data_IF_491559180028
#
_entry.id   IF_491559180028
#
_cell.length_a   1.000
_cell.length_b   1.000
_cell.length_c   1.000
_cell.angle_alpha   90.00
_cell.angle_beta   90.00
_cell.angle_gamma   90.00
#
_symmetry.space_group_name_H-M   'P 1'
#
loop_
_entity.id
_entity.type
_entity.pdbx_description
1 polymer ?
#
# COMPACT_ATOMS: atom_id res chain seq x y z
N UNK A 1 17.45 -1.03 0.16
CA UNK A 1 17.32 -1.82 1.11
C UNK A 1 15.37 -2.48 0.95
N UNK A 2 15.73 -3.67 1.83
CA UNK A 2 14.63 -4.18 1.65
C UNK A 2 13.74 -4.59 3.28
N UNK A 3 12.01 -4.39 3.64
CA UNK A 3 11.53 -4.53 4.15
C UNK A 3 10.75 -5.90 4.87
N UNK A 4 11.25 -6.79 5.49
CA UNK A 4 10.35 -8.17 5.83
C UNK A 4 9.33 -8.42 6.46
N UNK A 5 8.37 -7.59 5.39
CA UNK A 5 6.77 -7.76 6.09
C UNK A 5 6.49 -8.84 5.91
N UNK A 6 5.12 -8.73 7.04
CA UNK A 6 4.39 -10.33 6.89
C UNK A 6 3.29 -10.30 5.63
N UNK A 7 3.14 -9.10 5.24
CA UNK A 7 1.98 -9.36 4.17
C UNK A 7 1.86 -7.85 3.66
N UNK A 8 0.85 -7.53 2.78
CA UNK A 8 0.52 -6.93 1.87
C UNK A 8 -1.02 -6.74 2.12
N UNK A 9 -1.80 -5.15 2.78
CA UNK A 9 -3.00 -5.21 3.16
C UNK A 9 -3.31 -4.22 1.84
N UNK A 10 -4.63 -4.45 1.37
CA UNK A 10 -5.33 -3.55 0.79
C UNK A 10 -6.80 -3.19 0.86
N UNK A 11 -6.90 -2.17 0.88
CA UNK A 11 -8.49 -1.89 1.72
C UNK A 11 -8.76 -0.38 1.46
N UNK A 12 -10.13 0.33 1.52
CA UNK A 12 -10.91 0.96 1.62
C UNK A 12 -11.34 1.50 3.23
N UNK A 13 -12.00 2.56 3.46
CA UNK A 13 -12.53 2.76 4.83
C UNK A 13 -14.08 2.38 3.83
N UNK A 14 -15.04 1.63 4.54
CA UNK A 14 -16.37 1.46 4.49
C UNK A 14 -17.14 3.55 4.84
N UNK A 15 -18.23 3.22 3.82
CA UNK A 15 -19.04 4.57 3.30
C UNK A 15 -18.89 5.33 4.71
N UNK A 16 -19.32 5.11 5.65
CA UNK A 16 -19.46 5.79 6.93
C UNK A 16 -18.43 6.23 7.82
N UNK A 17 -16.78 5.73 7.33
CA UNK A 17 -15.46 6.36 7.93
C UNK A 17 -15.12 7.75 6.56
N UNK A 18 -14.84 8.76 7.44
CA UNK A 18 -14.85 10.04 6.93
C UNK A 18 -12.94 9.93 6.33
N UNK A 19 -13.02 8.28 5.89
CA UNK A 19 -11.18 8.80 5.19
C UNK A 19 -11.88 7.91 3.54
N UNK A 20 -11.68 8.87 2.64
CA UNK A 20 -12.30 8.45 1.23
C UNK A 20 -11.21 7.85 0.56
N UNK A 21 -10.19 7.77 0.61
CA UNK A 21 -8.87 7.06 0.47
C UNK A 21 -8.78 5.91 0.15
N UNK A 22 -8.58 5.32 -1.10
CA UNK A 22 -8.15 3.59 -0.82
C UNK A 22 -6.31 3.49 -0.15
N UNK A 23 -6.27 2.41 0.43
CA UNK A 23 -4.74 2.23 0.75
C UNK A 23 -4.53 1.37 0.59
N UNK A 24 -3.17 0.79 0.55
CA UNK A 24 -2.00 -0.60 0.81
C UNK A 24 -1.31 0.07 1.93
N UNK A 25 -1.12 -1.29 2.90
CA UNK A 25 -0.44 -1.27 4.05
C UNK A 25 0.78 -2.11 3.70
N UNK A 26 1.73 -2.15 4.65
CA UNK A 26 3.09 -2.86 4.45
C UNK A 26 2.37 -3.45 6.31
N UNK A 27 2.18 -4.88 6.35
CA UNK A 27 2.26 -5.30 7.50
C UNK A 27 2.91 -6.00 7.98
N UNK A 28 3.33 -5.80 9.52
CA UNK A 28 4.96 -6.65 10.10
C UNK A 28 4.22 -7.33 11.45
N UNK A 29 4.40 -8.39 11.49
CA UNK A 29 4.39 -9.28 12.49
C UNK A 29 5.14 -8.12 14.02
N UNK A 30 6.21 -7.49 13.57
CA UNK A 30 6.69 -6.93 14.91
C UNK A 30 6.56 -5.56 14.55
N UNK A 31 6.69 -4.91 16.01
CA UNK A 31 6.42 -3.14 16.14
C UNK A 31 7.35 -2.61 15.80
N UNK A 32 9.28 -3.60 16.29
CA UNK A 32 10.44 -2.66 15.91
C UNK A 32 10.22 -2.15 14.22
N UNK A 33 10.29 -3.42 13.74
CA UNK A 33 10.24 -3.26 11.80
C UNK A 33 9.02 -2.38 11.24
N UNK A 34 7.93 -2.19 11.93
CA UNK A 34 7.27 -1.48 11.28
C UNK A 34 7.38 0.24 11.84
N UNK A 35 7.75 0.41 13.16
CA UNK A 35 8.29 1.88 13.50
C UNK A 35 9.26 1.84 12.25
N UNK A 36 10.56 1.06 12.00
CA UNK A 36 11.59 1.25 11.40
C UNK A 36 11.22 1.54 9.67
N UNK A 37 10.31 0.93 9.05
CA UNK A 37 9.31 1.38 8.16
C UNK A 37 8.69 2.88 8.24
N UNK A 38 8.12 2.49 9.11
CA UNK A 38 7.34 4.24 9.45
C UNK A 38 8.11 5.58 9.75
N UNK A 39 9.53 5.70 9.83
CA UNK A 39 10.79 6.43 9.93
C UNK A 39 11.09 6.66 8.72
N UNK A 40 11.25 5.44 7.89
CA UNK A 40 11.96 5.38 6.68
C UNK A 40 10.88 6.22 5.78
N UNK A 41 9.42 6.04 5.71
CA UNK A 41 8.45 6.56 5.21
C UNK A 41 8.39 7.80 5.32
N UNK A 42 8.44 8.12 6.21
CA UNK A 42 8.58 9.40 7.03
C UNK A 42 9.17 10.43 6.29
N UNK A 43 10.49 10.16 6.30
CA UNK A 43 11.84 10.88 5.29
C UNK A 43 11.43 10.87 3.71
N UNK A 44 10.52 10.24 3.42
CA UNK A 44 10.63 10.17 1.69
C UNK A 44 9.77 11.36 1.73
N UNK A 45 10.13 12.06 -0.05
CA UNK A 45 9.51 12.77 -0.43
C UNK A 45 8.43 11.88 -1.11
N UNK A 46 6.90 12.58 -1.49
CA UNK A 46 6.02 12.02 -1.84
C UNK A 46 6.21 11.31 -3.31
N UNK A 47 7.30 11.60 -3.73
CA UNK A 47 7.54 11.17 -5.04
C UNK A 47 8.52 9.74 -5.13
N UNK A 48 8.87 9.48 -3.96
CA UNK A 48 10.00 8.73 -3.26
C UNK A 48 9.64 7.21 -3.34
N UNK A 49 8.84 6.91 -3.77
CA UNK A 49 8.03 5.75 -3.57
C UNK A 49 6.74 5.46 -4.82
N UNK A 50 6.71 4.33 -5.27
CA UNK A 50 5.85 4.02 -5.87
C UNK A 50 5.08 2.40 -5.72
N UNK A 51 3.56 2.11 -6.12
CA UNK A 51 3.11 0.80 -5.48
C UNK A 51 2.94 0.66 -7.30
N UNK A 52 2.74 -0.83 -7.29
CA UNK A 52 2.45 -1.53 -8.77
C UNK A 52 1.71 -2.97 -8.59
N UNK A 53 0.73 -2.78 -9.03
CA UNK A 53 -0.18 -4.01 -8.64
C UNK A 53 -0.32 -4.47 -10.11
N UNK A 54 -0.23 -6.15 -9.91
CA UNK A 54 -0.01 -6.70 -10.99
C UNK A 54 -1.20 -7.95 -11.28
N UNK A 55 -1.79 -8.55 -11.90
CA UNK A 55 -2.72 -10.05 -11.65
C UNK A 55 -1.82 -11.00 -12.24
N UNK A 56 -2.01 -11.89 -11.30
CA UNK A 56 -1.10 -13.10 -11.20
C UNK A 56 -1.97 -14.29 -12.00
N UNK A 57 -2.97 -14.11 -10.98
CA UNK A 57 -4.35 -15.50 -11.15
C UNK A 57 -5.32 -14.55 -11.86
N UNK A 58 -6.75 -15.14 -11.83
CA UNK A 58 -7.74 -14.45 -11.94
C UNK A 58 -8.11 -14.35 -10.77
N UNK A 59 -7.60 -14.90 -9.73
CA UNK A 59 -8.18 -14.33 -8.00
C UNK A 59 -7.34 -13.74 -7.04
N UNK A 60 -5.92 -13.95 -7.71
CA UNK A 60 -4.71 -13.01 -6.87
C UNK A 60 -3.76 -11.95 -7.76
N UNK A 61 -3.71 -10.96 -6.70
CA UNK A 61 -2.82 -9.48 -7.42
C UNK A 61 -1.08 -10.02 -6.40
N UNK A 62 -0.33 -9.50 -7.50
CA UNK A 62 1.08 -9.15 -7.21
C UNK A 62 1.31 -7.54 -6.78
N UNK A 63 1.53 -7.29 -5.68
CA UNK A 63 1.43 -6.22 -5.38
C UNK A 63 3.15 -5.72 -4.36
N UNK A 64 3.72 -4.82 -5.33
CA UNK A 64 5.37 -4.48 -4.71
C UNK A 64 5.54 -2.80 -4.97
N UNK A 65 5.99 -2.56 -3.62
CA UNK A 65 6.34 -1.47 -3.34
C UNK A 65 7.56 -1.11 -3.43
N UNK A 66 7.74 0.11 -4.29
CA UNK A 66 8.85 0.52 -5.13
C UNK A 66 9.66 1.40 -4.64
N UNK A 67 10.73 1.77 -4.26
CA UNK A 67 11.58 3.22 -4.73
C UNK A 67 11.81 3.77 -6.02
N UNK A 68 11.29 5.04 -6.23
CA UNK A 68 10.52 5.26 -7.28
C UNK A 68 11.55 5.64 -8.54
N UNK A 69 12.95 6.43 -7.70
CA UNK A 69 13.94 6.76 -8.15
C UNK A 69 15.20 5.60 -8.88
N UNK A 70 15.15 4.63 -8.13
CA UNK A 70 15.96 2.99 -8.60
C UNK A 70 15.26 2.09 -9.04
N UNK A 71 13.83 1.59 -8.86
CA UNK A 71 13.46 0.90 -9.14
C UNK A 71 13.40 -0.29 -8.20
N UNK A 72 13.93 -0.58 -7.11
CA UNK A 72 14.40 -1.34 -6.18
C UNK A 72 13.18 -1.58 -5.15
N UNK A 73 12.63 -3.00 -5.31
CA UNK A 73 11.57 -3.38 -4.20
C UNK A 73 11.91 -3.54 -3.34
N UNK A 74 11.04 -2.63 -2.49
CA UNK A 74 11.24 -2.45 -1.11
C UNK A 74 10.63 -3.69 -0.40
N UNK A 75 9.46 -3.89 -0.64
CA UNK A 75 8.69 -5.46 -0.06
C UNK A 75 7.50 -5.62 -0.93
N UNK A 76 7.10 -6.66 -1.28
CA UNK A 76 6.21 -7.30 -2.21
C UNK A 76 5.29 -8.44 -1.33
N UNK A 77 4.02 -8.90 -1.65
CA UNK A 77 3.49 -9.75 -1.38
C UNK A 77 2.13 -9.94 -2.57
N UNK A 78 1.51 -10.95 -2.36
CA UNK A 78 0.04 -11.30 -2.49
C UNK A 78 -0.99 -10.89 -1.78
N UNK A 79 -2.29 -10.78 -2.93
CA UNK A 79 -3.53 -10.15 -2.27
C UNK A 79 -4.43 -10.80 -3.40
N UNK A 80 -5.58 -11.17 -2.38
CA UNK A 80 -7.02 -11.69 -3.50
C UNK A 80 -7.36 -10.40 -4.16
N UNK A 81 -8.11 -10.86 -5.20
CA UNK A 81 -9.04 -10.41 -5.84
C UNK A 81 -10.36 -9.90 -5.31
N UNK A 82 -10.40 -9.95 -3.81
CA UNK A 82 -11.95 -9.82 -3.26
C UNK A 82 -12.68 -8.53 -3.44
N UNK A 83 -13.56 -8.49 -2.29
CA UNK A 83 -14.24 -7.44 -2.68
C UNK A 83 -13.47 -5.45 -2.09
N UNK A 84 -12.57 -6.00 -1.38
CA UNK A 84 -12.09 -5.07 -0.75
C UNK A 84 -10.92 -4.89 -1.87
N UNK A 85 -10.46 -5.19 -2.62
CA UNK A 85 -9.67 -4.52 -3.87
C UNK A 85 -10.79 -3.97 -5.22
N UNK A 86 -11.78 -4.62 -4.90
CA UNK A 86 -12.90 -3.37 -6.20
C UNK A 86 -13.25 -2.32 -5.49
N UNK A 87 -13.94 -2.49 -3.55
CA UNK A 87 -13.63 -1.13 -2.88
C UNK A 87 -12.33 -0.33 -3.39
N UNK A 88 -11.03 -0.84 -3.60
CA UNK A 88 -9.81 -0.22 -3.51
C UNK A 88 -10.17 0.53 -5.53
N UNK A 89 -10.22 0.05 -5.91
CA UNK A 89 -10.26 0.40 -7.43
C UNK A 89 -11.60 1.36 -7.36
N UNK A 90 -12.81 1.45 -6.97
CA UNK A 90 -13.38 2.05 -6.99
C UNK A 90 -13.39 3.58 -6.31
N UNK A 91 -12.76 3.92 -5.61
CA UNK A 91 -12.43 4.79 -4.68
C UNK A 91 -10.62 5.37 -4.97
N UNK A 92 -10.29 4.68 -5.84
CA UNK A 92 -8.88 5.12 -7.18
C UNK A 92 -8.99 5.81 -7.87
N UNK A 93 -10.32 5.29 -8.60
CA UNK A 93 -10.70 5.67 -9.86
C UNK A 93 -11.45 7.47 -9.70
N UNK A 94 -11.90 7.30 -8.68
CA UNK A 94 -12.64 8.33 -8.02
C UNK A 94 -11.81 9.92 -7.47
N UNK A 95 -10.52 9.41 -6.66
CA UNK A 95 -9.97 10.42 -5.83
C UNK A 95 -8.61 10.65 -6.87
N UNK A 96 -7.68 9.62 -7.60
CA UNK A 96 -6.52 9.74 -7.95
C UNK A 96 -5.73 9.53 -7.07
N UNK A 97 -5.64 9.12 -5.91
CA UNK A 97 -4.56 8.97 -4.54
C UNK A 97 -5.09 7.97 -4.05
N UNK A 98 -3.54 7.13 -3.41
CA UNK A 98 -3.58 6.09 -2.51
C UNK A 98 -3.09 6.26 -1.36
N UNK A 99 -3.36 6.40 -0.59
CA UNK A 99 -2.35 5.98 0.88
C UNK A 99 -1.35 4.88 1.19
N UNK A 100 -0.24 5.11 1.46
CA UNK A 100 0.76 4.04 1.74
C UNK A 100 0.45 4.54 2.96
N UNK A 101 0.58 3.08 3.58
CA UNK A 101 0.40 2.80 5.42
C UNK A 101 1.45 1.35 5.73
N UNK A 102 1.53 1.94 7.05
CA UNK A 102 2.40 0.97 7.99
C UNK A 102 1.28 0.10 9.27
N UNK A 103 1.50 -1.39 8.98
CA UNK A 103 0.25 -2.17 9.83
C UNK A 103 1.16 -3.07 10.73
N UNK A 104 0.49 -3.20 12.08
CA UNK A 104 1.36 -4.33 13.10
C UNK A 104 -0.05 -5.48 12.95
N UNK A 105 0.48 -6.64 12.49
CA UNK A 105 -0.55 -7.72 12.88
C UNK A 105 -2.24 -7.79 12.44
N UNK A 106 -1.95 -7.22 10.88
CA UNK A 106 -3.24 -6.30 10.53
C UNK A 106 -4.54 -5.22 11.27
N UNK A 107 -3.49 -4.26 12.29
CA UNK A 107 -4.13 -3.26 12.46
C UNK A 107 -3.48 -2.30 11.98
N UNK A 108 -3.69 -0.83 11.08
CA UNK A 108 -3.42 -0.13 10.62
C UNK A 108 -2.96 0.88 11.75
N UNK A 109 -1.81 1.64 11.60
CA UNK A 109 -1.58 2.13 12.47
C UNK A 109 -1.43 4.20 11.43
N UNK A 110 -2.52 4.80 11.94
CA UNK A 110 -2.96 6.38 11.52
C UNK A 110 -1.67 7.30 11.84
N UNK A 111 -0.81 7.11 12.41
CA UNK A 111 0.36 8.21 12.89
C UNK A 111 1.43 7.87 11.28
N UNK A 112 0.91 6.90 10.38
CA UNK A 112 1.99 6.86 9.42
C UNK A 112 1.20 6.84 8.29
N UNK A 113 1.12 8.04 7.35
CA UNK A 113 0.04 8.05 6.20
C UNK A 113 0.83 9.00 5.16
N UNK A 114 1.56 8.05 4.03
CA UNK A 114 2.07 8.85 2.77
C UNK A 114 0.53 8.89 1.66
N UNK A 115 0.95 9.47 1.65
CA UNK A 115 -0.03 10.24 0.27
C UNK A 115 0.79 10.00 -0.99
N UNK A 116 -0.45 9.25 -1.52
CA UNK A 116 0.98 9.24 -2.99
C UNK A 116 -0.58 9.42 -4.46
N UNK A 117 -0.41 10.42 -5.11
CA UNK A 117 -0.89 10.55 -6.44
C UNK A 117 -0.80 9.29 -7.15
N UNK A 118 -1.77 9.55 -7.91
CA UNK A 118 -2.34 8.37 -9.12
C UNK A 118 -0.93 8.04 -10.14
N UNK A 119 -0.10 9.00 -10.15
CA UNK A 119 0.99 8.60 -11.12
C UNK A 119 2.00 8.01 -10.51
N UNK A 120 2.06 7.60 -9.14
CA UNK A 120 2.66 6.45 -8.32
C UNK A 120 2.15 5.48 -8.50
N UNK A 121 1.03 5.15 -8.71
CA UNK A 121 0.38 3.81 -8.82
C UNK A 121 0.46 3.33 -10.22
N UNK A 122 0.91 2.18 -10.53
CA UNK A 122 0.80 1.30 -11.83
C UNK A 122 -0.54 -0.16 -11.63
N UNK A 123 -1.51 0.05 -12.25
CA UNK A 123 -2.04 -1.28 -12.29
C UNK A 123 -1.73 -2.12 -13.34
N UNK A 124 -1.43 -3.13 -13.63
CA UNK A 124 -1.26 -3.98 -14.77
C UNK A 124 -2.21 -4.84 -14.91
N UNK A 125 -3.29 -4.79 -16.01
CA UNK A 125 -4.30 -5.98 -16.39
C UNK A 125 -3.67 -7.35 -16.43
#
# INVERSE_FOLDING_TARGET
MKFSVAGILIGGYEHEERQPNPFVAMDFLDHEDAMNAETWLKKQKDDGVMIQIGSVSEEDLSVQIIKADSGEILCEGEVWKDEMWQIFLSYFRQMGQVLLMVSVGGVVRSECIMKLSGKFLRIME
#
